data_IF_837025414715
#
_entry.id   IF_837025414715
#
_cell.length_a   1.000
_cell.length_b   1.000
_cell.length_c   1.000
_cell.angle_alpha   90.00
_cell.angle_beta   90.00
_cell.angle_gamma   90.00
#
_symmetry.space_group_name_H-M   'P 1'
#
loop_
_entity.id
_entity.type
_entity.pdbx_description
1 polymer ?
#
# COMPACT_ATOMS: atom_id res chain seq x y z
N UNK A 1 -3.53 1.29 19.83
CA UNK A 1 -2.88 2.00 18.49
C UNK A 1 -3.33 1.17 16.99
N UNK A 2 -4.20 2.61 16.72
CA UNK A 2 -5.06 1.84 15.99
C UNK A 2 -4.60 1.48 14.56
N UNK A 3 -4.53 0.42 14.10
CA UNK A 3 -4.38 -0.40 12.96
C UNK A 3 -3.96 0.64 11.79
N UNK A 4 -4.42 1.99 11.50
CA UNK A 4 -4.28 2.67 10.47
C UNK A 4 -3.41 3.53 10.81
N UNK A 5 -2.71 3.69 11.93
CA UNK A 5 -1.32 4.05 12.63
C UNK A 5 -0.54 3.53 12.20
N UNK A 6 -0.72 1.87 12.75
CA UNK A 6 0.53 0.82 12.17
C UNK A 6 0.72 0.72 10.20
N UNK A 7 -0.11 0.89 10.04
CA UNK A 7 -0.03 0.99 8.29
C UNK A 7 0.67 1.63 7.75
N UNK A 8 0.63 3.31 8.34
CA UNK A 8 1.37 4.18 8.29
C UNK A 8 2.35 4.48 8.67
N UNK A 9 2.63 3.79 9.61
CA UNK A 9 3.85 3.38 10.24
C UNK A 9 5.16 2.69 9.09
N UNK A 10 4.26 1.37 8.79
CA UNK A 10 4.89 0.21 7.89
C UNK A 10 5.45 0.71 6.81
N UNK A 11 4.18 1.86 5.51
CA UNK A 11 4.67 2.18 5.08
C UNK A 11 5.24 3.45 4.70
N UNK A 12 5.51 4.27 6.05
CA UNK A 12 6.28 5.39 6.23
C UNK A 12 7.94 4.89 6.48
N UNK A 13 7.76 3.90 7.06
CA UNK A 13 9.39 2.78 7.48
C UNK A 13 9.84 2.64 6.33
N UNK A 14 9.17 1.48 5.46
CA UNK A 14 9.22 1.14 3.79
C UNK A 14 9.72 2.18 3.30
N UNK A 15 9.03 2.95 3.16
CA UNK A 15 9.65 4.51 2.16
C UNK A 15 10.41 4.97 2.43
N UNK A 16 11.32 5.45 3.91
CA UNK A 16 12.61 5.56 4.49
C UNK A 16 13.60 4.67 3.90
N UNK A 17 13.58 3.08 4.32
CA UNK A 17 13.90 2.28 3.92
C UNK A 17 14.38 2.50 2.33
N UNK A 18 13.91 2.72 1.40
CA UNK A 18 13.99 2.79 -0.04
C UNK A 18 14.39 4.07 0.03
N UNK A 19 14.76 5.29 0.09
CA UNK A 19 14.83 6.44 0.15
C UNK A 19 16.44 6.40 0.79
N UNK A 20 16.72 5.83 2.12
CA UNK A 20 18.33 5.41 2.59
C UNK A 20 18.79 4.14 1.41
N UNK A 21 18.06 3.29 0.94
CA UNK A 21 18.98 2.25 -0.18
C UNK A 21 19.43 3.46 -1.07
N UNK A 22 18.66 3.95 -1.95
CA UNK A 22 19.18 5.12 -2.77
C UNK A 22 20.41 5.83 -2.68
N UNK A 23 20.13 6.37 -1.42
CA UNK A 23 21.52 7.23 -0.73
C UNK A 23 22.68 6.50 -0.36
N UNK A 24 22.58 5.67 -0.19
CA UNK A 24 23.57 4.60 0.03
C UNK A 24 24.22 3.99 -1.09
N UNK A 25 23.18 3.63 -2.06
CA UNK A 25 23.62 3.49 -3.48
C UNK A 25 24.51 4.33 -4.02
N UNK A 26 24.07 5.40 -3.90
CA UNK A 26 24.25 6.75 -4.45
C UNK A 26 25.97 7.28 -4.50
N UNK A 27 26.13 7.07 -3.03
CA UNK A 27 27.05 7.16 -2.32
C UNK A 27 28.23 6.02 -2.55
N UNK A 28 27.86 5.41 -2.58
CA UNK A 28 28.96 3.71 -2.85
C UNK A 28 29.14 3.59 -4.42
N UNK A 29 28.40 4.68 -5.27
CA UNK A 29 29.11 4.60 -6.36
C UNK A 29 29.48 5.52 -6.40
N UNK A 30 29.94 7.16 -5.84
CA UNK A 30 30.44 8.39 -5.72
C UNK A 30 31.87 7.78 -5.35
N UNK A 31 32.09 6.82 -4.56
CA UNK A 31 33.20 6.68 -3.84
C UNK A 31 33.56 5.80 -5.01
N UNK A 32 33.87 4.99 -5.55
CA UNK A 32 34.21 4.34 -6.77
C UNK A 32 34.90 5.28 -7.50
N UNK A 33 34.66 6.46 -7.44
CA UNK A 33 35.67 7.52 -8.68
C UNK A 33 36.80 7.84 -7.90
N UNK A 34 37.63 8.05 -8.60
CA UNK A 34 38.90 8.36 -8.81
C UNK A 34 38.48 9.74 -7.76
N UNK A 35 39.62 10.64 -6.83
CA UNK A 35 39.63 11.63 -6.50
C UNK A 35 39.08 13.16 -7.36
N UNK A 36 40.01 12.72 -8.47
CA UNK A 36 40.20 13.95 -9.53
C UNK A 36 38.44 14.12 -10.31
N UNK A 37 38.17 12.69 -10.23
CA UNK A 37 36.84 12.60 -11.09
C UNK A 37 35.30 12.80 -9.51
N UNK A 38 35.53 12.80 -8.47
CA UNK A 38 34.83 13.38 -7.25
C UNK A 38 34.72 14.94 -7.93
N UNK A 39 35.96 15.31 -7.55
CA UNK A 39 35.85 17.07 -7.46
C UNK A 39 35.42 17.24 -9.31
N UNK A 40 35.20 17.05 -9.89
CA UNK A 40 34.62 17.12 -11.09
C UNK A 40 33.16 17.55 -11.19
N UNK A 41 32.92 16.03 -10.27
CA UNK A 41 31.60 15.67 -10.37
C UNK A 41 30.72 16.83 -9.23
N UNK A 42 31.39 16.90 -8.31
CA UNK A 42 30.75 17.67 -7.63
C UNK A 42 30.78 19.64 -8.41
N UNK A 43 32.02 19.87 -8.93
CA UNK A 43 31.85 20.87 -9.79
C UNK A 43 31.11 21.15 -10.94
N UNK A 44 30.63 20.50 -11.34
CA UNK A 44 29.68 20.08 -12.31
C UNK A 44 28.10 19.73 -11.78
N UNK A 45 27.80 19.43 -10.68
CA UNK A 45 26.59 19.30 -9.90
C UNK A 45 26.07 20.15 -9.00
N UNK A 46 27.26 20.96 -8.25
CA UNK A 46 27.00 22.44 -7.40
C UNK A 46 26.04 23.53 -8.52
N UNK A 47 26.15 23.89 -9.41
CA UNK A 47 25.29 24.38 -10.40
C UNK A 47 23.57 24.03 -10.16
N UNK A 48 24.05 22.81 -10.44
CA UNK A 48 22.14 22.18 -10.86
C UNK A 48 21.79 21.34 -8.91
N UNK A 49 22.44 22.09 -8.24
CA UNK A 49 21.93 21.35 -6.87
C UNK A 49 20.59 21.33 -6.45
N UNK A 50 19.50 22.48 -7.38
CA UNK A 50 18.31 22.75 -7.05
C UNK A 50 17.62 21.61 -7.95
N UNK A 51 18.22 21.22 -9.50
CA UNK A 51 17.89 20.42 -9.93
C UNK A 51 17.84 18.92 -9.20
N UNK A 52 18.78 18.74 -8.64
CA UNK A 52 18.56 17.09 -7.73
C UNK A 52 17.28 17.34 -6.50
N UNK A 53 17.06 17.86 -5.99
CA UNK A 53 15.97 18.05 -5.39
C UNK A 53 14.92 17.50 -6.22
N UNK A 54 14.28 17.94 -7.25
CA UNK A 54 13.64 17.52 -8.35
C UNK A 54 13.16 16.16 -8.42
N UNK A 55 13.68 15.50 -8.47
CA UNK A 55 13.56 13.86 -8.13
C UNK A 55 12.71 13.44 -7.02
N UNK A 56 13.31 13.58 -5.74
CA UNK A 56 13.56 13.49 -4.60
C UNK A 56 11.97 14.12 -4.24
N UNK A 57 11.88 15.32 -4.75
CA UNK A 57 10.11 15.42 -4.92
C UNK A 57 9.15 14.61 -5.36
N UNK A 58 9.44 14.43 -6.39
CA UNK A 58 8.72 13.55 -7.58
C UNK A 58 8.69 11.96 -6.82
N UNK A 59 9.30 11.77 -5.94
CA UNK A 59 10.08 10.37 -5.36
C UNK A 59 8.63 10.46 -4.08
N UNK A 60 8.85 11.88 -3.53
CA UNK A 60 8.00 11.87 -2.21
C UNK A 60 6.46 12.05 -3.06
N UNK A 61 6.17 12.29 -3.94
CA UNK A 61 5.11 12.53 -4.43
C UNK A 61 4.24 11.15 -5.03
N UNK A 62 5.04 10.27 -5.50
CA UNK A 62 4.67 9.02 -5.91
C UNK A 62 4.48 8.12 -4.88
N UNK A 63 5.05 8.50 -3.76
CA UNK A 63 5.16 7.45 -2.26
C UNK A 63 3.69 8.04 -1.85
N UNK A 64 3.81 9.34 -1.77
CA UNK A 64 2.01 9.62 -1.12
C UNK A 64 0.73 9.55 -1.86
N UNK A 65 0.89 9.51 -3.30
CA UNK A 65 -0.03 8.73 -4.72
C UNK A 65 -0.41 7.66 -4.53
N UNK A 66 0.99 6.68 -4.16
CA UNK A 66 1.16 5.43 -3.62
C UNK A 66 0.44 4.82 -2.89
N UNK A 67 0.46 5.62 -1.69
CA UNK A 67 -0.19 5.25 -0.13
C UNK A 67 -1.63 5.43 -0.42
N UNK A 68 -1.77 6.53 -1.00
CA UNK A 68 -3.58 7.02 -1.35
C UNK A 68 -3.92 5.82 -2.06
N UNK A 69 -3.79 5.47 -3.16
CA UNK A 69 -4.21 4.42 -4.14
C UNK A 69 -4.40 3.38 -3.31
N UNK A 70 -3.11 2.43 -2.46
CA UNK A 70 -3.27 1.67 -1.66
C UNK A 70 -4.57 1.53 -0.39
N UNK A 71 -4.33 2.41 -0.16
CA UNK A 71 -5.55 2.63 1.16
C UNK A 71 -6.96 2.76 0.25
N UNK A 72 -7.15 3.22 -0.27
CA UNK A 72 -8.64 3.25 -1.41
C UNK A 72 -8.64 1.81 -2.00
N UNK A 73 -8.22 1.61 -2.73
CA UNK A 73 -7.95 0.33 -3.57
C UNK A 73 -8.31 -1.12 -2.60
N UNK A 74 -7.46 -0.94 -1.36
CA UNK A 74 -7.47 -2.59 -0.81
C UNK A 74 -8.34 -2.19 0.59
N UNK A 75 -7.55 -0.72 1.56
CA UNK A 75 -7.74 -1.02 2.76
C UNK A 75 -9.13 -0.55 2.71
N UNK A 76 -9.88 0.28 2.57
CA UNK A 76 -11.08 0.63 2.98
C UNK A 76 -11.93 -0.21 2.45
N UNK A 77 -12.23 -1.19 1.10
CA UNK A 77 -13.03 -2.02 0.89
C UNK A 77 -12.98 -2.89 2.14
N UNK A 78 -11.80 -3.55 2.37
CA UNK A 78 -11.53 -4.56 3.06
C UNK A 78 -12.05 -4.24 4.76
N UNK A 79 -12.08 -2.98 5.19
CA UNK A 79 -12.57 -2.37 6.37
C UNK A 79 -14.27 -2.72 6.11
N UNK A 80 -14.44 -2.33 4.99
CA UNK A 80 -16.32 -2.63 4.98
C UNK A 80 -16.33 -3.67 4.54
N UNK A 81 -15.54 -4.76 4.19
CA UNK A 81 -15.87 -5.96 4.05
C UNK A 81 -16.48 -6.97 5.41
N UNK A 82 -15.25 -6.39 6.40
CA UNK A 82 -15.25 -7.05 7.77
C UNK A 82 -16.50 -6.64 8.16
N UNK A 83 -16.48 -5.03 8.18
CA UNK A 83 -18.01 -4.84 9.07
C UNK A 83 -19.15 -5.59 8.76
N UNK A 84 -19.41 -5.41 6.97
CA UNK A 84 -20.69 -6.30 6.82
C UNK A 84 -20.66 -8.12 6.69
N UNK A 85 -19.50 -8.75 6.85
CA UNK A 85 -19.46 -9.88 7.14
C UNK A 85 -19.50 -10.02 8.79
N UNK A 86 -19.10 -9.20 9.66
CA UNK A 86 -19.77 -9.51 11.54
C UNK A 86 -21.47 -8.88 11.58
N UNK A 87 -21.45 -7.98 10.59
CA UNK A 87 -23.40 -8.25 10.65
C UNK A 87 -23.84 -9.15 9.83
N UNK A 88 -23.57 -10.20 8.71
CA UNK A 88 -24.32 -11.04 8.42
C UNK A 88 -24.17 -12.30 9.51
N UNK A 89 -22.89 -12.39 9.78
CA UNK A 89 -22.62 -13.61 11.08
C UNK A 89 -23.86 -13.07 12.38
N UNK A 90 -23.95 -11.74 12.89
CA UNK A 90 -24.75 -11.37 14.04
C UNK A 90 -26.63 -11.22 13.68
N UNK A 91 -26.72 -10.10 12.65
CA UNK A 91 -28.07 -10.07 12.66
C UNK A 91 -28.95 -10.68 11.17
N UNK A 92 -27.91 -10.74 9.99
CA UNK A 92 -29.09 -11.27 8.96
C UNK A 92 -28.17 -12.54 8.30
N UNK A 93 -28.15 -14.03 8.00
CA UNK A 93 -27.30 -14.58 7.19
C UNK A 93 -27.15 -14.37 5.48
N UNK A 94 -28.66 -13.63 5.67
CA UNK A 94 -29.02 -13.48 3.84
C UNK A 94 -28.52 -12.05 3.26
N UNK A 95 -27.72 -11.02 4.32
CA UNK A 95 -26.91 -10.34 3.78
C UNK A 95 -25.63 -10.61 3.20
N UNK A 96 -25.55 -10.00 1.58
CA UNK A 96 -25.15 -10.11 0.92
C UNK A 96 -23.61 -9.18 0.99
N UNK A 97 -22.32 -9.23 1.24
CA UNK A 97 -21.35 -8.28 1.25
C UNK A 97 -20.81 -8.28 -0.38
N UNK A 98 -20.83 -6.81 -0.45
CA UNK A 98 -20.87 -5.28 -2.01
C UNK A 98 -19.44 -6.17 -2.00
N UNK A 99 -19.18 -5.94 -3.08
CA UNK A 99 -17.91 -6.69 -4.50
C UNK A 99 -17.19 -4.85 -4.50
N UNK A 100 -16.68 -4.54 -3.54
CA UNK A 100 -15.73 -3.33 -3.58
C UNK A 100 -14.50 -3.77 -3.62
N UNK A 101 -13.58 -2.50 -4.36
CA UNK A 101 -12.06 -2.79 -4.08
C UNK A 101 -11.20 -3.52 -5.56
N UNK A 102 -10.67 -3.79 -5.51
CA UNK A 102 -9.28 -4.82 -6.50
C UNK A 102 -9.89 -6.00 -6.81
N UNK A 103 -9.86 -6.52 -7.75
CA UNK A 103 -9.89 -7.50 -8.80
C UNK A 103 -10.22 -9.01 -7.70
N UNK A 104 -8.98 -8.84 -5.99
CA UNK A 104 -8.98 -10.11 -5.57
C UNK A 104 -9.71 -9.69 -4.38
N UNK A 105 -10.21 -8.39 -4.11
CA UNK A 105 -10.81 -8.25 -2.83
C UNK A 105 -12.43 -8.48 -3.68
N UNK A 106 -12.68 -8.24 -5.16
CA UNK A 106 -14.01 -8.72 -5.46
C UNK A 106 -14.19 -9.90 -5.43
N UNK A 107 -13.19 -10.92 -5.76
CA UNK A 107 -13.13 -12.47 -5.57
C UNK A 107 -13.55 -12.82 -4.39
N UNK A 108 -12.99 -12.76 -3.05
CA UNK A 108 -13.18 -12.86 -1.75
C UNK A 108 -14.03 -12.53 -1.59
N UNK A 109 -15.32 -11.63 -1.75
CA UNK A 109 -16.26 -10.99 -1.13
C UNK A 109 -17.41 -11.85 -2.17
N UNK A 110 -17.05 -12.12 -3.61
CA UNK A 110 -17.94 -13.56 -4.06
C UNK A 110 -17.81 -14.78 -3.63
N UNK A 111 -16.64 -15.14 -2.57
CA UNK A 111 -16.60 -17.02 -2.06
C UNK A 111 -17.03 -16.62 -0.80
N UNK A 112 -17.42 -15.18 -0.08
CA UNK A 112 -17.75 -15.60 1.08
C UNK A 112 -19.31 -15.38 1.18
N UNK A 113 -19.74 -14.83 -0.17
CA UNK A 113 -21.28 -14.59 -0.23
C UNK A 113 -21.53 -16.10 -0.43
N UNK A 114 -20.84 -16.45 -2.00
CA UNK A 114 -20.88 -18.63 -1.83
C UNK A 114 -21.01 -19.31 -0.91
N UNK A 115 -20.25 -18.95 0.10
CA UNK A 115 -19.99 -19.37 1.47
C UNK A 115 -21.48 -19.33 2.25
N UNK A 116 -21.72 -18.34 2.48
CA UNK A 116 -22.95 -18.09 3.39
C UNK A 116 -24.15 -18.44 2.42
N UNK A 117 -24.56 -18.60 1.29
CA UNK A 117 -25.84 -19.16 0.66
C UNK A 117 -25.66 -20.64 0.67
N UNK A 118 -25.06 -21.38 0.90
CA UNK A 118 -24.29 -22.85 1.23
C UNK A 118 -24.87 -23.23 2.54
N UNK A 119 -24.52 -22.55 3.38
CA UNK A 119 -25.15 -22.11 4.95
C UNK A 119 -26.53 -22.19 5.27
N UNK A 120 -26.74 -21.26 4.57
CA UNK A 120 -28.15 -20.79 4.51
C UNK A 120 -29.20 -22.11 4.38
N UNK A 121 -28.48 -22.81 2.75
CA UNK A 121 -29.51 -23.92 2.30
C UNK A 121 -29.16 -25.11 3.24
N UNK A 122 -27.85 -25.60 3.70
CA UNK A 122 -27.71 -26.42 4.63
C UNK A 122 -28.57 -26.47 6.35
N UNK A 123 -29.28 -25.21 6.26
CA UNK A 123 -30.04 -24.94 7.41
C UNK A 123 -31.19 -25.20 7.52
N UNK A 124 -31.49 -24.81 6.17
CA UNK A 124 -32.97 -25.28 5.30
C UNK A 124 -33.14 -26.61 5.23
N UNK A 125 -32.52 -27.29 4.92
CA UNK A 125 -32.69 -28.95 5.03
C UNK A 125 -32.39 -29.63 5.91
N UNK A 126 -32.73 -29.30 7.16
CA UNK A 126 -32.40 -29.59 8.20
C UNK A 126 -33.71 -28.99 9.20
N UNK A 127 -34.01 -28.39 8.44
CA UNK A 127 -35.95 -28.15 9.36
C UNK A 127 -37.06 -28.77 8.44
#
# INVERSE_FOLDING_TARGET
>A
MSLRVRLILLWALSSLLVIFLLFITGFLIFRRFSPTDQEILIEVLFPFRFYLLLPLVFLFLALIWGAKWFLEKYWFPLERMLEELELVRTVNLSLRIQTQGSTQLKALAAKLNQMASNTELTQQEIK
#
